data_IF_236398208898
#
_entry.id   IF_236398208898
#
_cell.length_a   1.000
_cell.length_b   1.000
_cell.length_c   1.000
_cell.angle_alpha   90.00
_cell.angle_beta   90.00
_cell.angle_gamma   90.00
#
_symmetry.space_group_name_H-M   'P 1'
#
loop_
_entity.id
_entity.type
_entity.pdbx_description
1 polymer ?
#
# COMPACT_ATOMS: atom_id res chain seq x y z
N UNK A 1 -16.61 -0.49 0.20
CA UNK A 1 -15.45 -0.28 -0.29
C UNK A 1 -15.29 1.59 0.19
N UNK A 2 -13.79 1.68 0.34
CA UNK A 2 -13.39 3.12 1.37
C UNK A 2 -12.34 3.73 0.14
N UNK A 3 -11.95 5.06 0.52
CA UNK A 3 -10.71 6.29 -0.04
C UNK A 3 -10.89 6.12 -1.86
N UNK A 4 -9.99 4.68 -2.17
CA UNK A 4 -10.06 4.45 -3.93
C UNK A 4 -10.38 3.63 -4.36
N UNK A 5 -10.39 4.26 -5.87
CA UNK A 5 -10.37 2.77 -7.09
C UNK A 5 -10.22 3.49 -8.49
N UNK A 6 -9.35 2.93 -8.74
CA UNK A 6 -8.56 2.50 -10.05
C UNK A 6 -9.39 1.36 -11.12
N UNK A 7 -9.04 1.76 -12.24
CA UNK A 7 -9.82 0.79 -13.69
C UNK A 7 -8.53 -0.21 -13.67
N UNK A 8 -8.96 -1.32 -14.20
CA UNK A 8 -8.29 -2.83 -14.86
C UNK A 8 -8.39 -3.05 -16.54
N UNK A 9 -8.59 -2.23 -17.74
CA UNK A 9 -9.37 -2.13 -18.39
C UNK A 9 -10.83 -1.94 -18.19
N UNK A 10 -11.89 -2.71 -18.59
CA UNK A 10 -12.99 -2.37 -18.49
C UNK A 10 -13.54 -2.86 -17.04
N UNK A 11 -12.82 -3.41 -16.24
CA UNK A 11 -13.01 -3.41 -15.04
C UNK A 11 -12.49 -2.67 -13.57
N UNK A 12 -13.20 -2.50 -12.68
CA UNK A 12 -13.13 -1.64 -11.31
C UNK A 12 -12.43 -2.55 -10.28
N UNK A 13 -10.72 -2.04 -10.23
CA UNK A 13 -10.56 -2.58 -8.51
C UNK A 13 -10.71 -1.26 -7.49
N UNK A 14 -11.43 -2.09 -6.61
CA UNK A 14 -12.08 -1.47 -5.28
C UNK A 14 -10.91 -1.73 -4.03
N UNK A 15 -10.96 -0.90 -3.33
CA UNK A 15 -10.40 -1.22 -1.73
C UNK A 15 -11.73 -1.07 -1.21
N UNK A 16 -11.26 -2.82 -0.22
CA UNK A 16 -12.53 -3.09 0.99
C UNK A 16 -11.82 -3.32 2.10
N UNK A 17 -12.45 -3.38 2.86
CA UNK A 17 -12.52 -3.84 4.35
C UNK A 17 -12.89 -5.17 4.70
N UNK A 18 -11.96 -6.10 5.17
CA UNK A 18 -12.70 -7.48 5.42
C UNK A 18 -12.55 -7.22 7.19
N UNK A 19 -13.60 -8.09 7.92
CA UNK A 19 -14.09 -7.81 9.17
C UNK A 19 -13.47 -9.17 10.10
N UNK A 20 -12.56 -9.04 10.88
CA UNK A 20 -11.98 -10.31 11.74
C UNK A 20 -12.51 -9.53 13.07
N UNK A 21 -12.71 -10.33 13.86
CA UNK A 21 -12.99 -10.14 15.34
C UNK A 21 -11.74 -10.25 16.14
N UNK A 22 -11.58 -10.31 17.18
CA UNK A 22 -10.14 -9.74 18.14
C UNK A 22 -10.05 -11.63 18.36
N UNK A 23 -11.25 -12.14 18.15
CA UNK A 23 -10.77 -13.79 18.22
C UNK A 23 -9.57 -13.96 17.39
N UNK A 24 -10.38 -13.98 16.05
CA UNK A 24 -9.10 -14.74 14.53
C UNK A 24 -7.69 -13.35 14.92
N UNK A 25 -8.18 -12.62 15.46
CA UNK A 25 -6.91 -11.42 15.12
C UNK A 25 -6.10 -11.96 15.76
N UNK A 26 -6.43 -12.34 17.58
CA UNK A 26 -5.38 -13.16 18.23
C UNK A 26 -4.91 -14.29 17.77
N UNK A 27 -5.41 -15.26 17.34
CA UNK A 27 -5.61 -16.33 16.72
C UNK A 27 -4.90 -16.62 15.69
N UNK A 28 -4.83 -15.57 14.65
CA UNK A 28 -2.97 -15.18 13.86
C UNK A 28 -1.93 -14.64 14.35
N UNK A 29 -1.75 -14.21 15.38
CA UNK A 29 -0.71 -13.49 16.27
C UNK A 29 -0.77 -12.19 16.15
N UNK A 30 -1.79 -11.31 16.54
CA UNK A 30 -1.59 -10.15 17.29
C UNK A 30 -1.58 -9.96 18.59
N UNK A 31 -0.77 -9.53 18.96
CA UNK A 31 -0.61 -9.06 20.22
C UNK A 31 -1.73 -8.58 21.28
N UNK A 32 -2.62 -9.50 21.58
CA UNK A 32 -3.56 -8.43 22.75
C UNK A 32 -4.80 -7.95 22.32
N UNK A 33 -5.05 -8.14 20.74
CA UNK A 33 -6.57 -7.68 20.17
C UNK A 33 -7.85 -7.44 20.96
N UNK A 34 -7.79 -6.72 21.63
CA UNK A 34 -9.58 -6.22 22.25
C UNK A 34 -10.87 -6.17 21.60
N UNK A 35 -10.34 -5.72 20.23
CA UNK A 35 -11.79 -5.17 19.58
C UNK A 35 -11.56 -6.11 17.89
N UNK A 36 -12.60 -5.74 17.20
CA UNK A 36 -12.28 -6.24 15.64
C UNK A 36 -11.12 -5.62 14.93
N UNK A 37 -10.58 -5.68 14.32
CA UNK A 37 -9.61 -4.95 13.00
C UNK A 37 -10.68 -5.36 11.64
N UNK A 38 -10.21 -4.51 10.73
CA UNK A 38 -10.62 -4.69 9.53
C UNK A 38 -9.43 -4.36 7.97
N UNK A 39 -8.89 -5.33 7.82
CA UNK A 39 -7.67 -5.34 7.20
C UNK A 39 -8.26 -5.45 6.04
N UNK A 40 -6.87 -4.56 4.84
CA UNK A 40 -7.54 -4.58 3.89
C UNK A 40 -7.93 -5.67 2.65
N UNK A 41 -8.83 -5.43 1.75
CA UNK A 41 -9.53 -6.24 0.93
C UNK A 41 -9.29 -5.60 -0.89
N UNK A 42 -8.61 -6.14 -1.23
CA UNK A 42 -9.16 -5.91 -2.97
C UNK A 42 -9.98 -6.31 -3.80
N UNK A 43 -10.65 -5.83 -4.51
CA UNK A 43 -11.97 -6.16 -5.13
C UNK A 43 -11.98 -5.78 -6.61
N UNK A 44 -11.82 -6.75 -7.02
CA UNK A 44 -11.97 -6.38 -8.87
C UNK A 44 -13.41 -6.84 -8.97
N UNK A 45 -14.16 -5.97 -9.98
CA UNK A 45 -15.13 -5.90 -10.54
C UNK A 45 -15.09 -5.92 -11.80
N UNK A 46 -16.53 -6.88 -12.72
CA UNK A 46 -16.86 -6.96 -14.06
C UNK A 46 -17.87 -6.21 -14.26
N UNK A 47 -17.99 -5.37 -14.67
CA UNK A 47 -19.32 -4.74 -14.68
C UNK A 47 -20.26 -5.25 -15.82
N UNK A 48 -21.59 -6.11 -15.53
CA UNK A 48 -22.65 -6.96 -16.34
C UNK A 48 -23.54 -6.51 -17.56
N UNK A 49 -23.20 -4.76 -17.55
CA UNK A 49 -23.67 -3.90 -18.26
C UNK A 49 -25.19 -3.83 -17.77
N UNK A 50 -25.62 -4.26 -16.91
CA UNK A 50 -26.96 -4.08 -16.49
C UNK A 50 -27.61 -3.68 -14.71
N UNK A 51 -26.43 -2.75 -14.75
CA UNK A 51 -26.09 -2.26 -13.37
C UNK A 51 -25.80 -2.92 -11.93
N UNK A 52 -25.20 -4.47 -12.46
CA UNK A 52 -24.56 -5.06 -11.74
C UNK A 52 -23.14 -5.67 -11.99
N UNK A 53 -22.27 -6.20 -11.02
CA UNK A 53 -21.04 -6.89 -11.21
C UNK A 53 -20.88 -8.38 -10.65
N UNK A 54 -19.73 -9.17 -11.49
CA UNK A 54 -19.10 -10.24 -10.98
C UNK A 54 -18.17 -9.68 -10.09
N UNK A 55 -18.00 -10.50 -8.98
CA UNK A 55 -16.51 -10.51 -8.52
C UNK A 55 -15.71 -11.36 -9.36
N UNK A 56 -14.08 -10.30 -10.36
CA UNK A 56 -13.40 -11.61 -10.77
C UNK A 56 -11.88 -11.62 -10.61
N UNK A 57 -11.36 -11.09 -9.60
CA UNK A 57 -10.39 -11.46 -8.43
C UNK A 57 -10.49 -10.43 -7.09
N UNK A 58 -9.61 -11.35 -6.30
CA UNK A 58 -9.72 -10.57 -5.18
C UNK A 58 -8.07 -11.22 -4.42
N UNK A 59 -7.88 -10.05 -3.30
CA UNK A 59 -7.01 -10.22 -2.88
C UNK A 59 -6.97 -9.71 -1.42
N UNK A 60 -6.30 -10.15 -0.31
CA UNK A 60 -6.69 -10.15 1.18
C UNK A 60 -5.27 -10.03 1.82
N UNK A 61 -4.79 -8.60 2.64
CA UNK A 61 -3.55 -8.78 3.09
C UNK A 61 -3.42 -9.25 4.56
N UNK A 62 -4.68 -10.38 4.39
CA UNK A 62 -4.94 -11.12 5.46
C UNK A 62 -4.60 -12.44 5.24
N UNK A 63 -4.07 -12.91 3.99
CA UNK A 63 -3.53 -14.38 3.42
C UNK A 63 -2.16 -14.14 3.67
N UNK A 64 -0.98 -12.58 3.90
CA UNK A 64 -0.02 -12.42 3.32
C UNK A 64 0.63 -11.80 4.86
N UNK A 65 0.86 -12.53 6.02
CA UNK A 65 0.97 -12.06 7.44
C UNK A 65 1.91 -13.20 8.18
N UNK A 66 2.57 -12.66 8.40
CA UNK A 66 3.94 -12.89 9.50
C UNK A 66 4.03 -12.21 11.14
N UNK A 67 4.64 -12.94 11.81
CA UNK A 67 4.52 -12.43 13.77
C UNK A 67 5.96 -13.51 13.83
N UNK A 68 6.86 -12.56 15.00
CA UNK A 68 8.06 -13.39 16.10
C UNK A 68 7.33 -13.46 17.03
N UNK A 69 6.61 -13.30 17.56
CA UNK A 69 5.99 -12.63 18.67
C UNK A 69 5.92 -13.84 19.70
N UNK A 70 4.69 -15.30 18.52
CA UNK A 70 4.52 -16.32 19.44
C UNK A 70 4.25 -17.70 18.68
N UNK A 71 5.13 -18.43 18.72
CA UNK A 71 5.83 -19.56 18.39
C UNK A 71 4.36 -20.88 17.88
N UNK A 72 3.77 -20.41 19.23
CA UNK A 72 2.55 -21.56 19.00
C UNK A 72 1.56 -21.47 18.02
N UNK A 73 1.40 -19.89 17.46
CA UNK A 73 0.07 -19.35 16.58
C UNK A 73 0.64 -19.45 15.14
N UNK A 74 -0.11 -19.08 14.53
CA UNK A 74 0.41 -19.32 12.76
C UNK A 74 1.06 -18.59 11.53
N UNK A 75 1.21 -18.03 11.05
CA UNK A 75 2.05 -17.14 10.39
C UNK A 75 3.70 -17.23 10.73
N UNK A 76 3.73 -17.81 12.13
CA UNK A 76 5.13 -17.49 12.87
C UNK A 76 6.45 -17.71 12.22
N UNK A 77 7.48 -16.78 12.09
CA UNK A 77 9.06 -17.10 11.79
C UNK A 77 9.79 -16.51 13.00
N UNK A 78 11.14 -16.86 12.97
CA UNK A 78 12.11 -16.67 13.47
C UNK A 78 12.50 -14.96 14.00
N UNK A 79 12.50 -14.51 12.70
CA UNK A 79 12.80 -13.22 12.21
C UNK A 79 11.60 -12.53 11.54
N UNK A 80 11.27 -11.56 10.92
CA UNK A 80 10.49 -10.92 10.57
C UNK A 80 11.25 -10.36 9.00
N UNK A 81 12.66 -9.84 9.46
CA UNK A 81 13.79 -9.29 8.32
C UNK A 81 14.30 -10.66 7.31
N UNK A 82 13.53 -11.70 7.45
CA UNK A 82 13.65 -12.76 6.88
C UNK A 82 12.44 -12.78 5.45
N UNK A 83 11.39 -12.14 6.06
CA UNK A 83 10.11 -12.10 5.27
C UNK A 83 9.61 -10.54 4.78
N UNK A 84 10.70 -10.14 4.37
CA UNK A 84 9.85 -8.84 3.53
C UNK A 84 8.81 -8.53 2.82
N UNK A 85 8.42 -9.74 1.94
CA UNK A 85 7.18 -9.89 1.33
C UNK A 85 5.88 -10.18 1.95
N UNK A 86 5.98 -10.10 3.50
CA UNK A 86 5.19 -10.80 4.13
C UNK A 86 4.42 -9.09 5.00
N UNK A 87 3.58 -9.18 5.69
CA UNK A 87 2.84 -8.62 6.71
C UNK A 87 3.04 -8.56 8.15
N UNK A 88 4.01 -8.09 8.95
CA UNK A 88 4.01 -8.28 10.32
C UNK A 88 2.36 -7.92 10.72
N UNK A 89 1.86 -8.66 11.33
CA UNK A 89 0.69 -8.31 12.23
C UNK A 89 0.31 -7.52 13.05
N UNK A 90 1.77 -7.57 13.97
CA UNK A 90 2.03 -6.53 15.15
C UNK A 90 2.66 -5.16 14.84
N UNK A 91 2.93 -4.95 13.37
CA UNK A 91 3.79 -3.95 13.04
C UNK A 91 2.95 -2.60 13.03
N UNK A 92 1.39 -2.95 13.39
CA UNK A 92 0.65 -1.47 13.67
C UNK A 92 -0.48 -2.03 14.87
N UNK A 93 0.33 -1.18 16.16
CA UNK A 93 -0.13 -1.96 17.66
C UNK A 93 -1.40 -0.70 18.07
N UNK A 94 -0.68 0.62 17.60
CA UNK A 94 -2.24 2.01 17.90
C UNK A 94 -2.63 2.21 16.51
N UNK A 95 -3.88 2.18 16.99
CA UNK A 95 -5.19 2.52 16.01
C UNK A 95 -5.40 4.27 16.25
N UNK A 96 -4.94 4.69 14.70
CA UNK A 96 -5.29 6.00 14.77
C UNK A 96 -3.90 6.71 15.16
N UNK A 97 -3.02 6.34 13.97
CA UNK A 97 -1.45 6.97 13.82
C UNK A 97 -1.93 8.80 13.78
N UNK A 98 -0.57 9.05 13.90
CA UNK A 98 -0.92 10.68 13.66
C UNK A 98 -1.67 11.28 13.08
N UNK A 99 -3.01 11.69 13.70
CA UNK A 99 -4.36 12.41 13.39
C UNK A 99 -5.53 11.59 13.36
N UNK A 100 -6.02 10.76 14.30
CA UNK A 100 -6.86 9.89 15.38
C UNK A 100 -8.46 9.93 14.26
N UNK A 101 -7.89 9.24 12.96
CA UNK A 101 -9.48 9.28 12.26
C UNK A 101 -9.71 8.29 12.36
N UNK A 102 -10.99 7.68 13.22
CA UNK A 102 -11.92 6.70 12.19
C UNK A 102 -12.41 6.92 11.29
N UNK A 103 -12.75 5.67 10.64
CA UNK A 103 -13.08 5.57 9.53
C UNK A 103 -14.74 6.28 9.20
N UNK A 104 -15.55 5.92 7.92
CA UNK A 104 -16.63 6.37 8.38
C UNK A 104 -17.16 5.92 9.44
N UNK A 105 -18.04 6.30 10.69
CA UNK A 105 -18.50 5.42 11.59
C UNK A 105 -18.00 5.58 12.65
N UNK A 106 -16.63 6.14 12.80
CA UNK A 106 -16.01 6.49 14.03
C UNK A 106 -15.44 4.89 14.68
N UNK A 107 -15.13 3.79 13.98
CA UNK A 107 -14.38 2.44 13.97
C UNK A 107 -13.31 2.52 14.48
N UNK A 108 -12.81 2.04 15.74
CA UNK A 108 -11.22 1.81 15.90
C UNK A 108 -10.86 0.58 15.08
N UNK A 109 -11.70 0.04 14.16
CA UNK A 109 -11.44 -1.38 13.17
C UNK A 109 -9.96 -0.76 12.02
N UNK A 110 -9.99 0.00 12.02
CA UNK A 110 -9.46 0.26 10.38
C UNK A 110 -7.99 0.23 11.18
N UNK A 111 -7.51 -0.69 10.46
CA UNK A 111 -5.58 -1.61 10.97
C UNK A 111 -5.07 -1.11 9.91
N UNK A 112 -4.73 -0.71 8.59
CA UNK A 112 -3.68 -0.36 7.51
C UNK A 112 -3.97 0.47 7.23
N UNK A 113 -5.57 1.13 6.86
CA UNK A 113 -5.47 2.45 6.66
C UNK A 113 -5.35 2.65 4.55
N UNK A 114 -5.47 1.95 4.33
CA UNK A 114 -5.15 2.05 2.53
C UNK A 114 -5.73 3.37 2.18
N UNK A 115 -5.28 4.02 1.37
CA UNK A 115 -6.11 5.55 0.89
C UNK A 115 -5.42 5.33 -0.39
N UNK A 116 -4.79 4.69 -1.29
CA UNK A 116 -4.86 5.08 -2.62
C UNK A 116 -4.43 3.82 -3.00
N UNK A 117 -5.01 3.36 -4.20
CA UNK A 117 -4.56 2.29 -5.34
C UNK A 117 -4.47 2.38 -6.87
N UNK A 118 -3.49 2.18 -7.48
CA UNK A 118 -3.60 2.30 -8.75
C UNK A 118 -3.13 0.94 -9.85
N UNK A 119 -3.38 0.70 -10.74
CA UNK A 119 -2.87 -0.52 -11.76
C UNK A 119 -1.85 0.02 -12.82
N UNK A 120 -1.50 -0.74 -13.01
CA UNK A 120 0.19 -1.21 -13.99
C UNK A 120 -0.47 -1.70 -15.42
N UNK A 121 -1.09 -1.37 -16.10
CA UNK A 121 -1.18 -2.10 -17.45
C UNK A 121 -0.01 -2.82 -17.65
N UNK A 122 1.15 -2.52 -18.06
CA UNK A 122 2.25 -2.51 -18.67
C UNK A 122 2.78 -3.88 -17.91
N UNK A 123 3.25 -3.62 -16.68
CA UNK A 123 3.76 -4.89 -15.47
C UNK A 123 2.26 -5.99 -15.17
N UNK A 124 1.30 -5.35 -15.36
CA UNK A 124 0.40 -5.90 -14.87
C UNK A 124 0.16 -6.37 -13.09
N UNK A 125 0.46 -4.91 -12.55
CA UNK A 125 0.89 -4.98 -10.58
C UNK A 125 -0.11 -4.18 -10.67
N UNK A 126 -0.44 -4.06 -8.80
CA UNK A 126 -1.14 -2.96 -8.36
C UNK A 126 0.02 -2.52 -7.27
N UNK A 127 0.12 -1.16 -7.15
CA UNK A 127 0.70 -0.20 -6.24
C UNK A 127 -0.51 0.31 -5.03
N UNK A 128 -0.34 0.49 -4.04
CA UNK A 128 -0.75 1.19 -2.91
C UNK A 128 -0.07 2.01 -1.78
N UNK A 129 -1.16 2.85 -0.85
CA UNK A 129 -0.57 3.20 0.02
C UNK A 129 -1.04 3.01 0.94
N UNK A 130 -0.35 2.83 2.29
CA UNK A 130 -1.08 2.69 3.84
C UNK A 130 -0.55 3.86 4.60
N UNK A 131 -1.66 4.99 5.11
CA UNK A 131 -1.21 6.22 6.00
C UNK A 131 -0.84 5.13 7.27
N UNK A 132 -1.05 4.02 8.19
CA UNK A 132 -0.81 3.90 9.23
C UNK A 132 0.52 3.14 9.35
N UNK A 133 0.96 2.45 8.57
CA UNK A 133 2.39 1.21 8.14
C UNK A 133 3.28 2.86 7.64
N UNK A 134 2.75 3.82 7.20
CA UNK A 134 4.23 4.83 6.12
C UNK A 134 5.08 4.49 5.20
N UNK A 135 3.73 3.27 4.67
CA UNK A 135 4.75 2.76 3.70
C UNK A 135 3.60 2.65 2.09
N UNK A 136 4.25 2.79 0.76
CA UNK A 136 3.51 1.78 -0.16
C UNK A 136 4.00 0.84 -0.58
N UNK A 137 3.42 0.25 -1.32
CA UNK A 137 3.65 -1.39 -1.53
C UNK A 137 3.01 -1.18 -3.36
N UNK A 138 3.72 -2.85 -3.41
CA UNK A 138 3.25 -3.63 -4.71
C UNK A 138 3.08 -4.83 -4.87
N UNK A 139 2.13 -5.27 -5.51
CA UNK A 139 1.47 -7.10 -5.39
C UNK A 139 1.31 -7.01 -6.72
N UNK A 140 1.62 -8.15 -7.16
CA UNK A 140 1.44 -8.85 -8.66
C UNK A 140 -0.33 -9.47 -8.64
N UNK A 141 -0.74 -8.82 -9.92
CA UNK A 141 -1.77 -9.17 -10.59
C UNK A 141 -2.41 -9.88 -11.33
N UNK A 142 -0.99 -10.42 -11.73
CA UNK A 142 -1.09 -11.16 -12.81
C UNK A 142 -1.69 -12.92 -12.28
N UNK A 143 -2.04 -13.00 -11.08
CA UNK A 143 -2.30 -13.90 -10.80
C UNK A 143 -3.95 -14.27 -10.38
N UNK A 144 -4.61 -15.66 -10.37
CA UNK A 144 -5.69 -15.59 -10.15
C UNK A 144 -6.13 -15.65 -8.55
N UNK A 145 -7.49 -15.36 -8.51
CA UNK A 145 -7.69 -15.28 -6.84
C UNK A 145 -6.83 -16.35 -6.31
N UNK A 146 -7.30 -17.20 -6.47
CA UNK A 146 -6.36 -18.89 -5.55
C UNK A 146 -4.72 -18.52 -5.62
N UNK A 147 -4.37 -18.23 -6.63
CA UNK A 147 -2.43 -17.48 -6.57
C UNK A 147 -2.76 -16.22 -5.62
N UNK A 148 -3.21 -15.24 -6.08
CA UNK A 148 -3.58 -14.01 -4.83
C UNK A 148 -3.63 -14.54 -3.68
N UNK A 149 -4.23 -15.58 -3.02
CA UNK A 149 -4.27 -16.12 -1.63
C UNK A 149 -3.05 -16.72 -1.46
N UNK A 150 -2.33 -17.13 -2.42
CA UNK A 150 -0.74 -17.90 -1.67
C UNK A 150 0.04 -17.05 -1.97
N UNK A 151 1.56 -18.18 -1.55
CA UNK A 151 2.62 -17.37 -1.25
C UNK A 151 3.29 -17.72 -2.79
N UNK A 152 3.01 -18.60 -4.27
CA UNK A 152 3.44 -18.59 -5.41
C UNK A 152 2.37 -18.88 -5.93
N UNK A 153 2.83 -18.36 -7.56
CA UNK A 153 2.21 -17.92 -8.60
C UNK A 153 2.19 -16.79 -9.53
N UNK A 154 1.58 -16.22 -10.37
CA UNK A 154 1.90 -14.89 -11.46
C UNK A 154 3.07 -14.83 -11.81
N UNK A 155 3.23 -13.86 -12.43
CA UNK A 155 4.58 -13.22 -12.77
C UNK A 155 5.68 -13.47 -11.78
N UNK A 156 5.35 -12.75 -10.50
CA UNK A 156 6.39 -12.97 -9.66
C UNK A 156 6.86 -13.95 -9.60
N UNK A 157 6.30 -14.82 -9.75
CA UNK A 157 6.32 -16.98 -8.71
C UNK A 157 5.79 -16.48 -6.99
N UNK A 158 5.74 -15.74 -6.76
CA UNK A 158 5.52 -14.96 -5.39
C UNK A 158 3.89 -15.09 -4.84
N UNK A 159 3.16 -15.42 -5.68
CA UNK A 159 1.15 -14.88 -5.47
C UNK A 159 1.43 -13.60 -5.04
N UNK A 160 0.41 -13.82 -4.45
CA UNK A 160 -0.43 -12.17 -3.47
C UNK A 160 0.58 -11.78 -2.84
N UNK A 161 1.88 -12.21 -2.38
CA UNK A 161 2.87 -11.83 -1.35
C UNK A 161 3.59 -10.31 -1.97
N UNK A 162 3.95 -9.56 -1.16
CA UNK A 162 4.31 -8.04 -1.79
C UNK A 162 5.76 -8.33 -2.16
N UNK A 163 5.76 -8.01 -3.43
CA UNK A 163 6.89 -7.76 -4.02
C UNK A 163 7.99 -6.56 -4.33
N UNK A 164 7.15 -5.54 -3.53
CA UNK A 164 7.94 -4.12 -3.45
C UNK A 164 7.19 -3.55 -2.23
N UNK A 165 8.23 -2.95 -1.32
CA UNK A 165 7.74 -2.10 -0.53
C UNK A 165 8.59 -1.16 -0.15
N UNK A 166 7.79 0.27 0.07
CA UNK A 166 9.08 1.34 0.64
C UNK A 166 8.07 2.61 1.18
N UNK A 167 9.25 2.78 2.61
CA UNK A 167 9.01 3.98 3.21
C UNK A 167 9.27 3.49 4.52
N UNK A 168 9.08 2.91 5.72
CA UNK A 168 9.33 2.66 7.03
C UNK A 168 9.58 1.10 7.40
N UNK A 169 11.25 0.58 6.95
CA UNK A 169 11.96 -0.61 6.92
C UNK A 169 11.32 -1.29 8.01
N UNK A 170 11.39 -0.91 9.50
CA UNK A 170 11.16 -1.06 10.95
C UNK A 170 9.85 -1.96 10.94
N UNK A 171 9.07 -1.89 9.85
CA UNK A 171 7.94 -2.87 9.76
C UNK A 171 7.65 -4.24 9.00
N UNK A 172 8.89 -3.98 8.66
CA UNK A 172 9.61 -5.82 8.46
C UNK A 172 11.26 -5.86 9.18
N UNK A 173 11.35 -5.71 10.57
CA UNK A 173 12.15 -5.68 10.92
C UNK A 173 13.71 -5.25 10.48
N UNK A 174 13.63 -4.50 9.38
CA UNK A 174 15.30 -3.81 8.52
C UNK A 174 15.54 -2.94 9.17
N UNK A 175 16.81 -2.25 8.99
CA UNK A 175 16.81 -1.18 9.60
C UNK A 175 18.13 -0.85 8.15
N UNK A 176 17.67 0.73 8.19
CA UNK A 176 18.50 1.23 6.92
C UNK A 176 18.40 2.93 6.84
N UNK A 177 18.49 3.70 5.78
CA UNK A 177 18.68 4.93 5.57
C UNK A 177 17.29 5.17 4.71
N UNK A 178 16.02 4.84 5.52
CA UNK A 178 15.43 5.47 4.08
C UNK A 178 14.56 6.27 4.64
N UNK A 179 13.99 7.28 3.71
CA UNK A 179 12.89 8.30 3.94
C UNK A 179 11.68 7.94 4.17
N UNK A 180 11.16 7.96 5.82
CA UNK A 180 9.65 7.47 6.12
C UNK A 180 8.87 8.69 5.44
N UNK A 181 7.72 8.32 5.03
CA UNK A 181 6.57 9.06 4.70
C UNK A 181 5.85 9.61 5.96
N UNK A 182 5.19 10.54 5.83
CA UNK A 182 4.46 11.03 7.15
C UNK A 182 2.62 10.93 6.37
N UNK A 183 2.28 10.55 6.84
CA UNK A 183 0.72 10.07 6.46
C UNK A 183 0.41 10.08 5.37
N UNK A 184 0.92 9.10 4.37
CA UNK A 184 1.48 9.13 2.95
C UNK A 184 -0.34 8.92 2.72
N UNK A 185 -0.62 9.36 1.01
CA UNK A 185 -1.24 9.27 0.45
C UNK A 185 -1.45 8.67 -1.17
N UNK A 186 -2.70 8.17 -1.70
CA UNK A 186 -2.39 8.32 -3.66
C UNK A 186 -0.93 8.27 -3.94
N UNK A 187 -0.56 6.59 -3.88
CA UNK A 187 0.15 5.71 -3.95
C UNK A 187 -0.19 5.67 -5.85
N UNK A 188 0.66 5.91 -7.12
CA UNK A 188 0.34 6.03 -8.56
C UNK A 188 1.53 5.84 -8.94
N UNK A 189 1.31 5.05 -9.81
CA UNK A 189 2.47 4.69 -11.15
C UNK A 189 2.53 6.43 -12.13
N UNK A 190 3.94 7.26 -12.44
CA UNK A 190 3.93 8.27 -13.56
C UNK A 190 3.52 7.44 -14.49
N UNK A 191 2.78 7.75 -15.71
CA UNK A 191 2.53 6.63 -16.64
C UNK A 191 4.73 6.71 -17.33
N UNK A 192 4.57 6.12 -18.15
CA UNK A 192 6.23 5.84 -19.16
C UNK A 192 5.48 6.33 -20.12
N UNK A 193 5.61 7.73 -20.85
CA UNK A 193 4.84 8.21 -22.22
C UNK A 193 6.01 9.39 -22.64
N UNK A 194 7.54 8.52 -22.45
CA UNK A 194 9.08 9.10 -23.16
C UNK A 194 9.34 10.59 -21.88
N UNK A 195 8.57 11.06 -21.67
CA UNK A 195 8.80 12.32 -20.18
C UNK A 195 9.92 11.74 -19.24
N UNK A 196 10.69 13.03 -18.70
CA UNK A 196 11.06 12.40 -17.36
C UNK A 196 10.22 11.64 -16.21
N UNK A 197 10.92 10.41 -15.19
CA UNK A 197 10.05 9.89 -14.74
C UNK A 197 8.72 9.12 -14.59
N UNK A 198 8.67 8.99 -16.12
CA UNK A 198 8.02 7.77 -16.27
C UNK A 198 8.54 6.66 -15.79
N UNK A 199 7.31 5.49 -15.58
CA UNK A 199 7.71 4.76 -14.59
C UNK A 199 7.93 4.46 -12.75
N UNK A 200 8.24 5.93 -12.55
CA UNK A 200 8.09 6.06 -10.85
C UNK A 200 6.78 5.72 -10.16
N UNK A 201 6.81 5.36 -9.25
CA UNK A 201 5.44 5.43 -8.16
C UNK A 201 5.59 7.03 -8.09
N UNK A 202 4.53 7.92 -7.36
CA UNK A 202 4.63 8.79 -7.20
C UNK A 202 3.44 8.83 -5.75
N UNK A 203 3.94 9.66 -4.86
CA UNK A 203 2.83 9.53 -3.52
C UNK A 203 2.50 11.19 -3.30
N UNK A 204 1.16 11.35 -2.55
CA UNK A 204 0.96 12.32 -1.56
C UNK A 204 2.03 13.10 -0.45
N UNK A 205 2.88 12.71 0.01
CA UNK A 205 3.76 13.00 1.55
C UNK A 205 2.94 14.00 2.30
N UNK A 206 2.09 13.77 3.04
CA UNK A 206 1.34 14.75 3.65
C UNK A 206 1.71 15.91 4.60
N UNK A 207 2.98 15.54 5.27
CA UNK A 207 4.10 15.68 6.25
C UNK A 207 4.94 16.03 5.62
N UNK A 208 5.72 15.64 4.14
CA UNK A 208 6.85 15.17 3.75
C UNK A 208 8.25 15.97 3.76
N UNK A 209 7.59 17.40 3.89
CA UNK A 209 9.10 18.23 4.33
C UNK A 209 8.79 18.61 5.99
N UNK A 210 7.47 18.72 6.18
CA UNK A 210 7.89 18.95 8.03
C UNK A 210 6.49 19.11 8.23
N UNK A 211 5.44 18.97 9.77
CA UNK A 211 4.22 18.78 9.83
C UNK A 211 3.15 19.66 9.22
N UNK A 212 3.62 20.95 8.77
CA UNK A 212 2.99 21.57 7.87
C UNK A 212 3.33 21.73 6.68
N UNK A 213 3.76 20.99 5.78
CA UNK A 213 4.51 21.19 4.83
C UNK A 213 4.41 19.83 3.91
N UNK A 214 3.04 19.41 3.38
CA UNK A 214 3.03 18.59 2.59
C UNK A 214 4.29 18.60 1.09
N UNK A 215 4.37 17.73 0.35
CA UNK A 215 5.07 17.46 -0.92
C UNK A 215 4.82 15.81 -1.81
N UNK A 216 5.15 16.20 -2.95
CA UNK A 216 4.74 15.05 -3.99
C UNK A 216 6.07 14.41 -4.15
N UNK A 217 6.21 13.55 -3.97
CA UNK A 217 7.75 12.56 -3.77
C UNK A 217 6.94 11.61 -5.16
N UNK A 218 8.57 11.45 -5.64
CA UNK A 218 8.12 10.59 -6.57
C UNK A 218 9.55 9.39 -6.52
N UNK A 219 9.68 8.39 -6.48
CA UNK A 219 10.10 7.57 -6.18
C UNK A 219 10.99 6.31 -7.22
N UNK A 220 11.72 6.35 -7.53
CA UNK A 220 12.51 5.31 -8.50
C UNK A 220 12.57 3.90 -8.06
N UNK A 221 11.35 2.76 -8.41
CA UNK A 221 11.50 1.98 -7.97
C UNK A 221 12.02 0.59 -9.15
N UNK A 222 13.44 0.31 -8.92
CA UNK A 222 14.03 0.12 -9.39
C UNK A 222 13.91 -1.66 -9.71
N UNK A 223 13.47 -2.34 -11.22
CA UNK A 223 13.41 -3.85 -11.46
C UNK A 223 14.49 -4.43 -11.85
N UNK A 224 14.15 -5.38 -10.66
CA UNK A 224 15.38 -6.38 -11.34
C UNK A 224 15.31 -7.25 -12.57
N UNK A 225 16.42 -6.31 -13.28
CA UNK A 225 17.10 -7.18 -14.26
C UNK A 225 17.13 -8.35 -14.76
N UNK A 226 16.98 -9.07 -13.74
CA UNK A 226 17.29 -10.93 -13.97
C UNK A 226 15.65 -11.20 -14.38
N UNK A 227 15.10 -10.97 -13.63
CA UNK A 227 13.64 -11.34 -13.46
C UNK A 227 12.80 -10.32 -14.60
N UNK A 228 13.08 -9.06 -14.72
CA UNK A 228 12.28 -8.40 -15.43
C UNK A 228 11.27 -8.23 -15.36
N UNK A 229 10.50 -8.31 -13.86
CA UNK A 229 9.12 -7.97 -12.70
C UNK A 229 9.11 -7.71 -11.89
N UNK A 230 9.66 -8.32 -10.90
CA UNK A 230 10.46 -8.20 -9.75
C UNK A 230 11.01 -7.13 -9.08
N UNK A 231 11.72 -6.71 -8.16
CA UNK A 231 12.05 -5.43 -7.45
C UNK A 231 13.70 -6.20 -7.24
N UNK A 232 14.75 -5.35 -7.27
CA UNK A 232 16.22 -5.15 -5.92
C UNK A 232 15.54 -5.06 -4.94
N UNK A 233 16.22 -6.10 -4.15
CA UNK A 233 16.30 -6.40 -2.47
C UNK A 233 17.98 -6.73 -2.55
N UNK A 234 18.45 -5.86 -1.84
CA UNK A 234 19.71 -6.68 -1.38
C UNK A 234 19.80 -7.33 -0.27
N UNK A 235 20.19 -8.64 -0.20
CA UNK A 235 20.26 -8.83 1.39
C UNK A 235 20.82 -8.28 2.82
N UNK A 236 19.89 -8.34 3.78
CA UNK A 236 19.86 -6.74 4.37
C UNK A 236 19.55 -5.96 4.69
N UNK A 237 19.54 -5.58 3.72
CA UNK A 237 19.05 -3.96 3.17
C UNK A 237 17.73 -4.15 2.96
N UNK A 238 16.93 -3.07 3.26
CA UNK A 238 15.53 -2.47 2.60
C UNK A 238 15.73 -2.16 1.14
N UNK A 239 13.87 -2.49 0.52
CA UNK A 239 14.18 -1.94 -0.83
C UNK A 239 14.06 -0.57 -0.85
N UNK A 240 15.08 -0.45 -2.31
CA UNK A 240 15.97 0.83 -2.66
C UNK A 240 14.39 1.97 -3.19
N UNK A 241 14.71 3.10 -3.32
CA UNK A 241 15.66 3.59 -2.72
C UNK A 241 16.12 4.13 -1.69
N UNK A 242 17.04 4.54 -0.97
CA UNK A 242 16.75 5.39 0.56
C UNK A 242 16.05 6.77 0.54
N UNK A 243 16.31 7.33 -0.88
CA UNK A 243 15.25 8.74 -0.65
C UNK A 243 14.22 8.82 -1.94
N UNK A 244 13.28 9.42 -1.31
CA UNK A 244 12.73 9.63 -2.78
C UNK A 244 13.95 10.45 -4.33
N UNK A 245 13.11 10.50 -5.49
CA UNK A 245 14.57 10.80 -6.21
C UNK A 245 13.79 11.67 -7.06
N UNK A 246 12.51 12.35 -6.98
CA UNK A 246 12.72 13.57 -6.78
C UNK A 246 11.50 14.24 -5.68
N UNK A 247 11.33 15.36 -5.58
CA UNK A 247 10.14 16.07 -4.57
C UNK A 247 10.10 17.76 -5.36
N UNK A 248 8.73 17.34 -4.90
CA UNK A 248 7.92 18.94 -5.26
C UNK A 248 7.53 19.29 -3.75
N UNK A 249 7.45 20.30 -3.29
CA UNK A 249 7.51 20.95 -2.25
C UNK A 249 5.78 22.15 -2.57
N UNK A 250 4.91 21.27 -1.88
CA UNK A 250 3.57 21.92 -2.43
C UNK A 250 3.44 23.05 -1.71
N UNK A 251 2.82 24.52 -2.29
CA UNK A 251 2.66 25.58 -1.64
C UNK A 251 1.50 25.76 -0.42
N UNK A 252 0.81 24.65 0.01
CA UNK A 252 -0.50 24.38 0.23
C UNK A 252 -0.38 23.11 1.37
N UNK A 253 -0.24 22.94 2.62
CA UNK A 253 -0.17 21.58 3.19
C UNK A 253 -1.59 21.28 3.21
N UNK A 254 -2.07 19.83 3.71
CA UNK A 254 -2.96 18.92 3.79
C UNK A 254 -2.55 17.89 4.89
N UNK A 255 -3.19 17.66 6.26
CA UNK A 255 -2.35 16.83 7.29
C UNK A 255 -3.24 15.38 6.69
N UNK A 256 -3.84 15.16 6.01
CA UNK A 256 -4.35 13.79 5.56
C UNK A 256 -5.28 14.22 3.93
N UNK A 257 -5.61 12.62 3.42
CA UNK A 257 -6.45 12.63 2.17
C UNK A 257 -5.36 13.49 0.91
N UNK A 258 -5.86 14.18 0.03
CA UNK A 258 -4.81 14.66 -1.38
C UNK A 258 -4.55 13.54 -2.09
N UNK A 259 -4.25 14.91 -3.38
CA UNK A 259 -4.33 13.51 -4.15
C UNK A 259 -3.42 14.77 -4.86
N UNK A 260 -2.28 13.68 -6.24
CA UNK A 260 -1.46 14.14 -7.19
C UNK A 260 -1.43 13.40 -8.21
N UNK A 261 -1.57 14.14 -9.76
CA UNK A 261 -1.59 13.32 -10.63
C UNK A 261 -0.49 13.87 -12.17
N UNK A 262 -0.27 13.27 -13.35
CA UNK A 262 0.39 13.79 -13.82
C UNK A 262 -0.63 13.97 -15.19
N UNK A 263 -0.97 15.35 -15.82
CA UNK A 263 -1.52 15.74 -16.82
C UNK A 263 -0.97 15.55 -18.15
N UNK A 264 -1.33 15.61 -18.98
CA UNK A 264 -1.51 15.02 -20.45
C UNK A 264 -0.27 16.45 -20.61
N UNK A 265 0.08 17.24 -20.52
CA UNK A 265 0.45 18.32 -20.44
C UNK A 265 2.17 18.28 -20.02
N UNK A 266 2.48 17.23 -18.77
CA UNK A 266 3.66 17.02 -18.13
C UNK A 266 4.02 17.81 -16.73
N UNK A 267 2.47 18.30 -16.39
CA UNK A 267 2.43 19.36 -14.73
C UNK A 267 1.62 18.44 -14.48
N UNK A 268 2.25 18.21 -12.79
CA UNK A 268 1.61 17.69 -11.66
C UNK A 268 0.29 18.36 -11.47
N UNK A 269 -0.95 17.56 -11.23
CA UNK A 269 -1.75 18.58 -11.03
C UNK A 269 -1.94 17.91 -9.15
N UNK A 270 -2.39 18.91 -8.22
CA UNK A 270 -1.97 18.62 -6.80
C UNK A 270 -3.83 19.04 -6.32
N UNK A 271 -3.99 18.23 -5.57
CA UNK A 271 -5.28 18.58 -5.18
C UNK A 271 -4.88 18.26 -3.17
N UNK A 272 -4.57 19.38 -2.44
CA UNK A 272 -4.35 18.97 -1.01
C UNK A 272 -5.61 19.27 -0.16
N UNK A 273 -6.12 18.72 -0.22
CA UNK A 273 -7.35 18.87 0.94
C UNK A 273 -7.23 19.90 2.47
N UNK A 274 -8.17 20.29 2.21
CA UNK A 274 -8.14 22.22 3.49
C UNK A 274 -8.31 21.50 4.82
N UNK A 275 -8.61 19.75 4.76
CA UNK A 275 -9.23 19.13 5.91
C UNK A 275 -11.21 19.53 6.09
N UNK A 276 -11.27 19.17 7.00
CA UNK A 276 -13.27 19.82 7.60
C UNK A 276 -12.45 21.11 7.49
N UNK A 277 -12.67 22.25 6.33
CA UNK A 277 -12.75 23.16 5.88
C UNK A 277 -11.80 23.68 5.29
N UNK A 278 -12.00 23.25 4.16
CA UNK A 278 -11.06 23.28 2.69
C UNK A 278 -11.48 25.06 2.31
N UNK A 279 -10.75 26.02 2.11
CA UNK A 279 -10.81 27.22 1.13
C UNK A 279 -10.57 26.55 -0.29
#
# INVERSE_FOLDING_TARGET
SHHDLTLVGDNVLLTAWEIKSASQINAAGYDNADSEKWPTHFVELAPDGNGGADIVWEWHIWDHLCQDTDSSKPNYTSDISDHPELIDINMIQQMGGPGGGGGPGGGEGDWFHVNGVDYNEDLDQICFSSRFASEIYIIDHSTTTEEAASHEGGNSGMGGDIIYRWGNPSNYGMTGPQVIPNAVHDARWITDDGRPNGGFLQIFNNSGQSANQSTIDGIDAIIDPETGYNYILNPGEPYGPASYTTRYVCAYSASGQSASDRMSNGNIYVNASGGQGGS
#
